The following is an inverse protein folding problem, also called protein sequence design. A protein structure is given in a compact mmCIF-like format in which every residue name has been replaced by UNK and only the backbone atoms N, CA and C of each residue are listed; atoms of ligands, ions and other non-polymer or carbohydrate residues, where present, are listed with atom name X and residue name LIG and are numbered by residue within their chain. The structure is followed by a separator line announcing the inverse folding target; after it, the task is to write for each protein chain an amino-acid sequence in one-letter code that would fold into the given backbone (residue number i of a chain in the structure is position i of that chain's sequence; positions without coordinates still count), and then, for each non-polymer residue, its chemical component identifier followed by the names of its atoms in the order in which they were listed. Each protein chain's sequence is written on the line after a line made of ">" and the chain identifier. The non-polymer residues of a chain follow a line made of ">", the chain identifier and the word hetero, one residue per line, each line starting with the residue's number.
data_IF_213109437991
#
_entry.id   IF_213109437991
#
_cell.length_a   1.000
_cell.length_b   1.000
_cell.length_c   1.000
_cell.angle_alpha   90.00
_cell.angle_beta   90.00
_cell.angle_gamma   90.00
#
_symmetry.space_group_name_H-M   'P 1'
#
loop_
_entity.id
_entity.type
_entity.pdbx_description
1 polymer ?
#
# COMPACT_ATOMS: atom_id res chain seq x y z
N UNK A 1 0.47 7.82 -18.29
CA UNK A 1 -1.61 8.33 -18.73
C UNK A 1 -1.61 9.57 -17.72
N UNK A 2 -2.62 9.62 -17.76
CA UNK A 2 -3.25 11.71 -17.19
C UNK A 2 -3.95 10.95 -16.15
N UNK A 3 -3.96 11.86 -14.70
CA UNK A 3 -4.27 11.11 -13.14
C UNK A 3 -5.54 11.22 -13.29
N UNK A 4 -6.69 11.68 -14.40
CA UNK A 4 -8.19 11.64 -14.61
C UNK A 4 -8.68 10.11 -15.26
N UNK A 5 -7.41 9.74 -16.69
CA UNK A 5 -7.39 8.23 -16.63
C UNK A 5 -7.42 7.68 -15.90
N UNK A 6 -6.27 7.19 -15.22
CA UNK A 6 -5.64 6.23 -14.31
C UNK A 6 -6.79 6.36 -12.95
N UNK A 7 -7.62 7.08 -12.26
CA UNK A 7 -8.62 7.50 -11.97
C UNK A 7 -10.04 6.57 -12.04
N UNK A 8 -9.86 7.13 -13.49
CA UNK A 8 -11.08 6.07 -14.33
C UNK A 8 -10.68 4.55 -14.22
N UNK A 9 -9.60 4.60 -14.55
CA UNK A 9 -9.42 2.71 -14.31
C UNK A 9 -9.59 2.01 -12.82
N UNK A 10 -9.29 2.77 -12.15
CA UNK A 10 -9.50 2.72 -10.48
C UNK A 10 -10.73 2.20 -10.25
N UNK A 11 -11.53 3.37 -10.83
CA UNK A 11 -12.98 3.19 -10.45
C UNK A 11 -13.88 1.96 -10.93
N UNK A 12 -13.14 1.51 -12.49
CA UNK A 12 -13.68 0.84 -13.14
C UNK A 12 -13.35 -0.95 -12.94
N UNK A 13 -12.15 -0.95 -12.01
CA UNK A 13 -11.64 -2.23 -10.94
C UNK A 13 -12.37 -2.05 -9.93
N UNK A 14 -13.00 -1.30 -9.71
CA UNK A 14 -13.94 -1.18 -8.18
C UNK A 14 -15.36 -1.53 -8.50
N UNK A 15 -15.78 -0.85 -9.56
CA UNK A 15 -17.07 -1.69 -10.07
C UNK A 15 -16.91 -3.10 -10.51
N UNK A 16 -15.81 -3.81 -11.08
CA UNK A 16 -15.88 -4.71 -11.27
C UNK A 16 -15.56 -5.91 -9.61
N UNK A 17 -14.83 -5.28 -9.27
CA UNK A 17 -14.80 -6.20 -7.95
C UNK A 17 -16.42 -6.00 -6.93
N UNK A 18 -16.98 -4.97 -6.86
CA UNK A 18 -18.45 -5.01 -6.24
C UNK A 18 -19.61 -5.96 -6.78
N UNK A 19 -19.45 -5.81 -8.36
CA UNK A 19 -19.91 -7.00 -9.39
C UNK A 19 -19.66 -8.35 -8.78
N UNK A 20 -18.45 -8.45 -8.52
CA UNK A 20 -17.89 -10.03 -8.31
C UNK A 20 -18.71 -10.04 -7.02
N UNK A 21 -18.33 -9.36 -5.54
CA UNK A 21 -18.70 -9.38 -4.43
C UNK A 21 -19.91 -9.69 -4.62
N UNK A 22 -21.03 -8.98 -5.05
CA UNK A 22 -22.88 -9.02 -5.33
C UNK A 22 -22.89 -10.59 -5.56
N UNK A 23 -22.36 -10.86 -6.81
CA UNK A 23 -22.42 -12.31 -7.04
C UNK A 23 -22.09 -13.55 -6.03
N UNK A 24 -20.75 -13.40 -5.40
CA UNK A 24 -20.35 -14.38 -4.58
C UNK A 24 -21.60 -13.94 -3.06
N UNK A 25 -22.05 -12.94 -2.45
CA UNK A 25 -23.05 -12.71 -1.68
C UNK A 25 -24.41 -13.49 -2.29
N UNK A 26 -24.94 -13.49 -3.66
CA UNK A 26 -26.32 -14.16 -3.58
C UNK A 26 -26.08 -15.55 -3.62
N UNK A 27 -24.73 -15.97 -4.02
CA UNK A 27 -24.40 -17.38 -3.95
C UNK A 27 -25.07 -17.89 -2.52
N UNK A 28 -23.83 -17.00 -1.44
CA UNK A 28 -23.99 -18.02 -0.29
C UNK A 28 -25.41 -17.65 0.18
N UNK A 29 -26.59 -16.79 -0.08
CA UNK A 29 -27.59 -16.77 -0.03
C UNK A 29 -28.17 -17.88 -0.56
N UNK A 30 -28.02 -17.89 -1.56
CA UNK A 30 -28.68 -19.21 -2.46
C UNK A 30 -28.22 -20.54 -1.25
N UNK A 31 -27.43 -20.92 -1.00
CA UNK A 31 -27.07 -22.37 -0.71
C UNK A 31 -26.81 -22.11 0.48
N UNK A 32 -26.42 -21.33 1.53
CA UNK A 32 -26.25 -21.53 2.89
C UNK A 32 -27.67 -20.53 3.62
N UNK A 33 -28.07 -19.62 3.20
CA UNK A 33 -28.87 -19.13 3.73
C UNK A 33 -28.55 -17.69 4.27
N UNK A 34 -27.49 -17.43 4.40
CA UNK A 34 -25.93 -16.36 4.55
C UNK A 34 -25.70 -15.70 3.83
N UNK A 35 -25.68 -13.67 3.82
CA UNK A 35 -25.41 -12.93 3.21
C UNK A 35 -23.53 -13.26 3.53
N UNK A 36 -23.37 -13.30 4.93
CA UNK A 36 -21.33 -13.03 5.38
C UNK A 36 -20.36 -14.13 3.82
N UNK A 37 -19.77 -12.88 3.51
CA UNK A 37 -18.80 -13.36 2.89
C UNK A 37 -17.73 -13.40 3.65
N UNK A 38 -16.79 -14.56 3.48
CA UNK A 38 -15.66 -15.33 3.88
C UNK A 38 -14.55 -13.88 3.37
N UNK A 39 -13.62 -13.75 4.46
CA UNK A 39 -12.33 -12.95 3.88
C UNK A 39 -11.74 -13.23 3.14
N UNK A 40 -11.53 -14.90 3.56
CA UNK A 40 -10.23 -15.59 2.99
C UNK A 40 -10.85 -16.89 1.93
N UNK A 41 -10.20 -17.37 0.81
CA UNK A 41 -10.28 -18.45 0.23
C UNK A 41 -10.63 -19.39 1.39
N UNK A 42 -9.67 -19.78 2.08
CA UNK A 42 -9.43 -20.50 2.76
C UNK A 42 -11.16 -21.11 4.19
N UNK A 43 -11.50 -19.86 4.71
CA UNK A 43 -12.42 -19.59 5.43
C UNK A 43 -13.64 -20.39 4.72
N UNK A 44 -13.91 -19.54 3.34
CA UNK A 44 -14.74 -20.06 2.63
C UNK A 44 -14.85 -21.30 1.73
N UNK A 45 -13.96 -21.81 1.89
CA UNK A 45 -13.96 -23.39 1.93
C UNK A 45 -14.31 -24.25 2.86
N UNK A 46 -13.70 -23.78 4.25
CA UNK A 46 -14.14 -24.27 5.72
C UNK A 46 -15.75 -23.89 5.76
N UNK A 47 -16.23 -22.71 5.71
CA UNK A 47 -17.49 -22.85 5.47
C UNK A 47 -18.39 -24.12 4.99
N UNK A 48 -18.32 -23.75 3.79
CA UNK A 48 -18.95 -24.94 3.05
C UNK A 48 -18.43 -26.71 2.77
N UNK A 49 -17.42 -26.87 3.97
CA UNK A 49 -17.21 -28.16 4.00
C UNK A 49 -17.52 -28.42 5.60
N UNK A 50 -17.72 -27.56 6.44
CA UNK A 50 -18.78 -27.45 7.74
C UNK A 50 -20.40 -27.85 7.34
N UNK A 51 -20.77 -27.33 6.37
CA UNK A 51 -22.14 -27.23 5.85
C UNK A 51 -22.29 -28.39 5.15
N UNK A 52 -21.29 -29.34 4.76
CA UNK A 52 -21.43 -30.09 4.20
C UNK A 52 -21.72 -31.63 5.02
N UNK A 53 -20.75 -31.83 5.78
CA UNK A 53 -20.59 -32.21 6.91
C UNK A 53 -22.04 -32.16 7.66
N UNK A 54 -22.45 -31.18 8.19
CA UNK A 54 -23.65 -31.36 8.80
C UNK A 54 -24.66 -31.59 8.00
N UNK A 55 -24.93 -31.97 6.98
CA UNK A 55 -26.05 -32.03 6.32
C UNK A 55 -25.66 -33.77 5.76
N UNK A 56 -24.70 -34.58 5.91
CA UNK A 56 -24.28 -35.77 5.52
C UNK A 56 -24.44 -36.54 6.92
N UNK A 57 -24.37 -35.89 7.98
CA UNK A 57 -24.63 -36.70 9.53
C UNK A 57 -26.43 -36.57 9.68
N UNK A 58 -27.13 -35.21 8.95
CA UNK A 58 -28.60 -36.13 9.39
C UNK A 58 -29.33 -36.63 8.62
N UNK A 59 -29.57 -37.87 9.65
CA UNK A 59 -29.92 -39.38 8.67
C UNK A 59 -31.87 -39.25 8.52
N UNK A 60 -32.07 -37.71 8.77
CA UNK A 60 -33.58 -36.98 8.75
C UNK A 60 -33.74 -36.86 7.20
N UNK A 61 -32.46 -36.75 5.98
CA UNK A 61 -33.02 -36.04 4.95
C UNK A 61 -32.86 -37.41 4.07
N UNK A 62 -33.73 -36.91 3.11
CA UNK A 62 -34.35 -37.78 1.62
C UNK A 62 -33.05 -37.83 1.22
N UNK A 63 -32.57 -38.56 0.38
CA UNK A 63 -31.02 -39.10 -0.23
C UNK A 63 -31.29 -38.46 -1.47
N UNK A 64 -32.07 -38.25 -1.63
CA UNK A 64 -32.59 -37.15 -3.66
C UNK A 64 -32.38 -35.57 -3.00
N UNK A 65 -32.97 -35.21 -1.75
CA UNK A 65 -32.55 -34.14 -1.34
C UNK A 65 -31.18 -33.61 -1.05
N UNK A 66 -30.99 -34.51 -0.42
CA UNK A 66 -29.29 -34.50 0.06
C UNK A 66 -28.35 -34.36 -0.94
N UNK A 67 -28.71 -35.41 -1.97
CA UNK A 67 -28.02 -34.88 -3.62
C UNK A 67 -28.23 -33.79 -4.17
N UNK A 68 -29.43 -33.24 -4.08
CA UNK A 68 -29.66 -31.56 -4.87
C UNK A 68 -28.84 -31.06 -4.17
N UNK A 69 -28.83 -30.93 -2.04
CA UNK A 69 -27.89 -29.73 -1.28
C UNK A 69 -26.61 -30.05 -1.62
N UNK A 70 -25.97 -31.17 -1.97
CA UNK A 70 -24.49 -31.57 -2.22
C UNK A 70 -24.36 -31.21 -3.55
N UNK A 71 -25.15 -31.29 -4.66
CA UNK A 71 -24.39 -30.44 -5.77
C UNK A 71 -24.18 -28.91 -5.81
N UNK A 72 -25.51 -28.44 -4.82
CA UNK A 72 -25.22 -26.68 -4.91
C UNK A 72 -23.97 -26.57 -4.00
N UNK A 73 -23.69 -27.22 -3.11
CA UNK A 73 -22.36 -27.10 -2.32
C UNK A 73 -21.18 -27.71 -3.25
N UNK A 74 -21.03 -28.32 -4.27
CA UNK A 74 -20.10 -28.42 -4.89
C UNK A 74 -19.86 -27.17 -6.10
N UNK A 75 -20.86 -26.82 -6.26
CA UNK A 75 -21.09 -25.44 -7.40
C UNK A 75 -20.55 -24.46 -6.64
N UNK A 76 -20.95 -23.73 -5.52
CA UNK A 76 -20.71 -22.94 -4.71
C UNK A 76 -19.45 -22.57 -4.12
N UNK A 77 -18.98 -23.90 -3.71
CA UNK A 77 -17.02 -24.40 -3.61
C UNK A 77 -15.97 -24.00 -5.63
N UNK A 78 -16.73 -24.10 -6.00
CA UNK A 78 -16.25 -23.86 -7.76
C UNK A 78 -16.56 -22.47 -7.84
N UNK A 79 -17.82 -21.71 -7.45
CA UNK A 79 -17.75 -20.32 -7.58
C UNK A 79 -16.67 -19.24 -6.48
N UNK A 80 -16.44 -20.19 -5.39
CA UNK A 80 -15.74 -19.75 -4.16
C UNK A 80 -14.05 -19.49 -5.07
N UNK A 81 -14.13 -20.63 -5.30
CA UNK A 81 -11.99 -20.72 -5.76
C UNK A 81 -12.43 -19.47 -7.21
N UNK A 82 -13.09 -19.79 -8.14
CA UNK A 82 -13.16 -18.90 -9.32
C UNK A 82 -13.25 -17.43 -8.90
N UNK A 83 -14.17 -16.86 -7.87
CA UNK A 83 -14.58 -15.70 -7.73
C UNK A 83 -13.19 -15.00 -7.10
N UNK A 84 -12.93 -15.72 -6.18
CA UNK A 84 -11.15 -14.96 -5.33
C UNK A 84 -10.40 -14.93 -6.02
N UNK A 85 -10.19 -15.80 -7.35
CA UNK A 85 -8.82 -15.72 -8.16
C UNK A 85 -9.43 -14.02 -9.03
N UNK A 86 -10.41 -13.93 -9.43
CA UNK A 86 -10.98 -13.17 -9.59
C UNK A 86 -10.69 -11.49 -9.16
N UNK A 87 -11.34 -11.68 -7.87
CA UNK A 87 -10.65 -10.83 -7.15
C UNK A 87 -9.47 -10.06 -6.83
N UNK A 88 -8.56 -11.80 -6.86
CA UNK A 88 -6.90 -11.18 -6.68
C UNK A 88 -6.82 -10.40 -7.51
N UNK A 89 -6.97 -10.88 -9.02
CA UNK A 89 -6.63 -10.45 -10.20
C UNK A 89 -6.99 -8.96 -10.44
N UNK A 90 -8.35 -8.56 -9.70
CA UNK A 90 -8.60 -6.86 -10.36
C UNK A 90 -8.08 -6.43 -9.07
N UNK A 91 -7.62 -6.54 -7.46
CA UNK A 91 -6.68 -6.50 -6.96
C UNK A 91 -5.79 -5.66 -7.20
N UNK A 92 -4.87 -6.25 -7.87
CA UNK A 92 -3.42 -6.56 -8.59
C UNK A 92 -3.80 -5.15 -9.53
N UNK A 93 -4.58 -5.66 -10.27
CA UNK A 93 -4.88 -4.32 -11.63
C UNK A 93 -5.09 -3.09 -11.01
N UNK A 94 -6.03 -3.35 -10.16
CA UNK A 94 -6.31 -1.45 -9.31
C UNK A 94 -5.32 -1.18 -8.82
N UNK A 95 -4.51 -1.92 -7.74
CA UNK A 95 -3.34 -1.08 -6.90
C UNK A 95 -1.99 -1.19 -7.80
N UNK A 96 -1.57 -1.53 -8.88
CA UNK A 96 -1.07 -1.00 -10.23
C UNK A 96 -1.10 0.38 -10.37
N UNK A 97 -2.78 0.59 -11.01
CA UNK A 97 -2.75 1.63 -11.09
C UNK A 97 -2.67 3.00 -9.88
N UNK A 98 -3.40 2.64 -8.74
CA UNK A 98 -2.78 3.00 -7.63
C UNK A 98 -1.51 3.67 -7.34
N UNK A 99 -0.55 3.09 -7.56
CA UNK A 99 1.05 2.87 -7.45
C UNK A 99 1.27 3.89 -8.51
N UNK A 100 0.91 3.65 -9.53
CA UNK A 100 1.33 4.67 -10.78
C UNK A 100 0.76 6.34 -10.40
N UNK A 101 -0.34 6.47 -9.38
CA UNK A 101 -1.01 7.77 -9.23
C UNK A 101 -0.29 8.26 -8.05
N UNK A 102 0.23 7.69 -7.04
CA UNK A 102 0.86 8.16 -5.96
C UNK A 102 2.39 8.46 -6.68
N UNK A 103 3.06 7.33 -7.25
CA UNK A 103 4.23 7.27 -7.56
C UNK A 103 4.44 9.43 -8.43
N UNK A 104 3.77 9.78 -9.28
CA UNK A 104 3.23 10.92 -10.01
C UNK A 104 3.13 11.98 -9.27
N UNK A 105 2.74 11.85 -7.82
CA UNK A 105 3.38 12.78 -6.70
C UNK A 105 4.32 12.44 -5.69
N UNK A 106 5.09 11.59 -5.64
CA UNK A 106 5.68 10.86 -4.61
C UNK A 106 7.47 11.47 -5.29
N UNK A 107 7.74 11.88 -6.75
CA UNK A 107 8.69 11.83 -6.92
C UNK A 107 8.74 13.31 -6.96
N UNK A 108 8.12 14.08 -7.14
CA UNK A 108 8.22 15.49 -6.76
C UNK A 108 8.45 16.28 -5.73
N UNK A 109 7.66 15.30 -4.81
CA UNK A 109 7.88 15.22 -3.29
C UNK A 109 9.14 14.94 -2.75
N UNK A 110 9.74 14.10 -3.36
CA UNK A 110 11.31 13.61 -2.79
C UNK A 110 12.30 15.12 -3.30
N UNK A 111 11.92 15.88 -4.51
CA UNK A 111 12.81 16.60 -4.66
C UNK A 111 12.93 17.73 -3.77
N UNK A 112 12.07 18.19 -3.41
CA UNK A 112 11.62 19.21 -2.31
C UNK A 112 12.38 18.15 -1.02
N UNK A 113 12.63 17.22 -0.47
CA UNK A 113 12.92 16.39 0.17
C UNK A 113 14.81 16.31 0.56
N UNK A 114 15.27 16.38 -0.86
CA UNK A 114 16.62 16.30 -1.28
C UNK A 114 17.24 17.79 -1.50
N UNK A 115 16.02 18.96 -1.59
CA UNK A 115 16.87 19.94 -1.57
C UNK A 115 16.98 20.73 0.22
N UNK A 116 16.08 20.06 1.23
CA UNK A 116 16.47 19.72 2.27
C UNK A 116 17.38 19.42 3.19
N UNK A 117 17.40 17.85 2.56
CA UNK A 117 18.68 16.91 2.63
C UNK A 117 20.27 17.97 2.28
N UNK A 118 20.25 18.46 1.03
CA UNK A 118 21.17 19.15 0.80
C UNK A 118 21.64 19.89 0.94
N UNK A 119 20.98 20.83 1.87
CA UNK A 119 21.07 22.09 2.90
C UNK A 119 22.65 21.47 3.95
N UNK A 120 22.38 20.71 4.60
CA UNK A 120 23.06 20.18 5.71
C UNK A 120 24.21 19.64 5.27
N UNK A 121 23.92 18.74 4.30
CA UNK A 121 25.37 18.20 3.48
C UNK A 121 26.29 18.96 2.91
N UNK A 122 25.65 20.11 2.11
CA UNK A 122 26.66 21.41 1.36
C UNK A 122 27.57 21.95 2.61
N UNK A 123 26.57 22.17 3.89
CA UNK A 123 27.54 22.87 5.02
C UNK A 123 28.79 21.88 5.89
N UNK A 124 28.47 20.61 5.33
CA UNK A 124 29.46 19.52 6.11
C UNK A 124 30.63 19.21 4.86
N UNK A 125 30.23 19.12 3.60
CA UNK A 125 31.04 18.47 2.33
C UNK A 125 31.82 20.06 2.74
N UNK A 126 31.85 21.41 2.70
CA UNK A 126 32.63 22.19 2.87
C UNK A 126 34.01 21.93 3.68
N UNK A 127 33.83 21.07 4.46
CA UNK A 127 35.66 20.75 5.29
C UNK A 127 36.11 19.45 4.21
N UNK A 128 35.30 18.90 3.51
CA UNK A 128 35.85 17.71 2.85
C UNK A 128 36.21 17.66 1.22
N UNK A 129 36.00 18.80 0.68
CA UNK A 129 36.19 19.28 -0.95
C UNK A 129 35.21 18.89 -1.67
N UNK A 130 35.00 19.24 -2.72
CA UNK A 130 33.88 18.95 -4.03
C UNK A 130 33.18 17.75 -4.40
N UNK A 131 34.90 16.49 -4.07
CA UNK A 131 34.35 15.06 -4.10
C UNK A 131 33.43 14.42 -3.25
N UNK A 132 33.45 15.40 -2.00
CA UNK A 132 32.83 15.04 -0.69
C UNK A 132 31.56 14.52 -0.95
N UNK A 133 31.14 16.38 -1.30
CA UNK A 133 29.36 16.28 -1.65
C UNK A 133 29.25 15.50 -2.67
N UNK A 134 29.55 15.52 -3.90
CA UNK A 134 28.70 15.14 -4.58
C UNK A 134 28.89 13.37 -4.72
N UNK A 135 29.61 12.17 -3.86
CA UNK A 135 29.45 11.26 -4.04
C UNK A 135 28.67 10.71 -2.93
N UNK A 136 28.39 12.30 -1.89
CA UNK A 136 27.44 11.62 -1.09
C UNK A 136 25.71 11.51 -1.52
N UNK A 137 26.06 12.94 -1.78
CA UNK A 137 24.35 13.05 -2.66
C UNK A 137 23.87 12.13 -3.81
N UNK A 138 25.04 11.65 -4.72
CA UNK A 138 24.64 10.26 -5.74
C UNK A 138 23.89 9.16 -5.06
N UNK A 139 25.31 8.96 -3.54
CA UNK A 139 24.91 7.75 -2.45
C UNK A 139 23.47 7.95 -2.04
N UNK A 140 23.01 8.93 -1.19
CA UNK A 140 21.43 9.34 -0.91
C UNK A 140 19.99 8.91 -2.30
N UNK A 141 20.88 9.29 -3.59
CA UNK A 141 20.50 9.26 -4.78
C UNK A 141 19.62 7.76 -4.97
N UNK A 142 20.96 6.93 -4.98
CA UNK A 142 20.82 5.57 -5.38
C UNK A 142 20.01 5.39 -4.46
N UNK A 143 20.46 5.43 -2.36
CA UNK A 143 19.55 4.36 -1.69
C UNK A 143 18.27 5.01 -1.99
N UNK A 144 17.99 6.42 -2.31
CA UNK A 144 16.66 6.80 -2.31
C UNK A 144 15.86 5.65 -3.97
N UNK A 145 16.26 5.51 -4.64
CA UNK A 145 16.11 4.97 -5.84
C UNK A 145 16.09 3.35 -5.46
N UNK A 146 16.55 2.52 -4.79
CA UNK A 146 16.49 1.44 -4.53
C UNK A 146 15.51 1.48 -3.68
N UNK A 147 14.88 2.12 -2.69
CA UNK A 147 13.75 1.86 -1.94
C UNK A 147 12.51 2.24 -2.86
N UNK A 148 12.47 3.10 -3.87
CA UNK A 148 11.86 3.35 -4.68
C UNK A 148 11.09 2.09 -5.19
N UNK A 149 11.95 1.53 -6.35
CA UNK A 149 11.77 0.13 -6.79
C UNK A 149 11.22 -1.00 -5.88
N UNK A 150 12.18 -1.04 -4.47
CA UNK A 150 11.27 -1.88 -3.77
C UNK A 150 9.87 -1.82 -3.31
N UNK A 151 9.77 -0.44 -3.08
CA UNK A 151 8.32 -0.32 -2.35
C UNK A 151 7.29 -0.43 -3.46
N UNK A 152 7.70 0.07 -4.58
CA UNK A 152 6.63 0.08 -6.13
C UNK A 152 6.61 -2.17 -6.14
N UNK A 153 7.34 -2.25 -6.11
CA UNK A 153 7.77 -4.00 -6.37
C UNK A 153 6.32 -4.85 -5.32
N UNK A 154 7.04 -4.18 -4.34
CA UNK A 154 6.12 -5.04 -2.89
C UNK A 154 4.34 -4.75 -3.29
N UNK A 155 4.31 -3.41 -3.52
CA UNK A 155 2.96 -2.55 -3.73
C UNK A 155 2.13 -3.66 -4.99
N UNK A 156 3.10 -3.77 -5.59
CA UNK A 156 2.59 -4.56 -7.52
C UNK A 156 2.23 -6.25 -6.65
N UNK A 157 2.69 -6.67 -5.59
CA UNK A 157 2.88 -7.91 -5.61
C UNK A 157 1.34 -7.33 -4.45
N UNK A 158 0.73 -6.71 -3.91
CA UNK A 158 -0.12 -6.62 -3.19
C UNK A 158 0.00 -6.92 -1.43
N UNK A 159 1.38 -7.00 -1.35
CA UNK A 159 1.87 -7.15 0.04
C UNK A 159 1.89 -5.89 0.74
N UNK A 160 1.93 -4.83 0.68
CA UNK A 160 1.81 -3.47 1.13
C UNK A 160 0.75 -2.86 0.20
N UNK A 161 0.04 -1.69 0.82
CA UNK A 161 -0.65 -1.32 0.34
C UNK A 161 -0.13 -0.05 -0.32
N UNK A 162 -0.44 0.32 -1.70
CA UNK A 162 0.11 1.64 -2.59
C UNK A 162 0.56 2.66 -2.44
N UNK A 163 -0.10 3.27 -1.04
CA UNK A 163 0.07 4.55 -0.44
C UNK A 163 1.45 3.96 0.86
N UNK A 164 1.38 3.14 1.29
CA UNK A 164 2.87 2.60 1.87
C UNK A 164 4.23 2.64 1.18
N UNK A 165 3.77 1.84 0.17
CA UNK A 165 4.59 1.35 -0.35
C UNK A 165 5.54 2.54 -1.16
N UNK A 166 4.52 3.68 -2.11
CA UNK A 166 5.32 4.52 -2.75
C UNK A 166 6.21 5.69 -1.57
N UNK A 167 5.13 6.04 -0.02
CA UNK A 167 5.52 7.61 0.30
C UNK A 167 6.75 6.97 1.34
N UNK A 168 6.78 5.50 2.13
CA UNK A 168 7.68 5.21 2.40
C UNK A 168 9.19 5.72 2.42
N UNK A 169 10.09 5.70 1.07
CA UNK A 169 11.48 6.32 0.51
C UNK A 169 10.92 7.55 0.95
N UNK A 170 10.01 8.53 1.02
CA UNK A 170 9.68 9.89 1.00
C UNK A 170 9.76 9.95 3.26
N UNK A 171 9.11 9.04 3.64
CA UNK A 171 9.88 9.29 4.80
C UNK A 171 10.92 8.88 5.55
N UNK A 172 11.86 8.34 4.87
CA UNK A 172 12.65 7.56 5.44
C UNK A 172 13.51 9.27 4.73
N UNK A 173 13.51 9.60 3.76
CA UNK A 173 14.20 10.85 3.45
C UNK A 173 13.84 12.05 4.20
N UNK A 174 13.00 12.31 4.66
CA UNK A 174 12.60 13.60 5.65
C UNK A 174 13.01 13.15 6.73
N UNK A 175 13.17 11.66 7.48
CA UNK A 175 13.47 11.53 8.68
C UNK A 175 14.93 11.50 8.63
N UNK A 176 15.99 11.43 7.96
CA UNK A 176 17.40 11.33 7.50
C UNK A 176 17.78 12.94 7.46
N UNK A 177 16.64 13.82 6.74
CA UNK A 177 17.24 15.08 6.27
C UNK A 177 16.43 16.17 7.63
N UNK A 178 15.59 15.28 8.09
CA UNK A 178 15.51 16.38 10.04
C UNK A 178 16.83 16.04 10.61
N UNK A 179 16.88 15.00 10.81
CA UNK A 179 17.93 14.44 11.55
C UNK A 179 19.49 15.23 11.14
N UNK A 180 19.74 15.10 9.81
CA UNK A 180 21.13 16.39 9.51
C UNK A 180 20.93 17.20 9.97
N UNK A 181 19.53 17.99 9.54
CA UNK A 181 19.51 19.39 10.11
C UNK A 181 19.71 19.36 11.24
N UNK A 182 18.86 18.67 12.20
CA UNK A 182 19.26 19.15 13.83
C UNK A 182 20.58 18.77 14.28
N UNK A 183 20.99 17.83 13.67
CA UNK A 183 23.08 17.89 14.09
C UNK A 183 23.23 19.26 13.54
N UNK A 184 23.28 19.34 12.27
CA UNK A 184 24.63 20.82 12.27
C UNK A 184 23.85 22.08 12.57
N UNK A 185 22.80 22.45 13.31
CA UNK A 185 21.88 23.20 13.65
C UNK A 185 22.77 23.56 15.12
N UNK A 186 22.76 21.95 15.60
CA UNK A 186 23.46 22.45 17.11
C UNK A 186 25.04 22.52 17.04
N UNK A 187 25.51 21.66 16.33
CA UNK A 187 27.61 22.06 15.63
C UNK A 187 27.59 23.08 15.44
N UNK A 188 26.70 23.48 14.77
CA UNK A 188 27.17 24.98 14.14
C UNK A 188 25.81 26.15 14.81
N UNK A 189 25.73 26.65 15.93
CA UNK A 189 24.78 26.92 16.50
C UNK A 189 25.04 28.51 15.91
N UNK A 190 24.80 29.13 15.21
CA UNK A 190 24.97 30.99 14.93
C UNK A 190 24.40 31.99 15.39
N UNK A 191 23.03 31.82 16.07
CA UNK A 191 22.03 32.76 16.16
C UNK A 191 22.06 33.17 17.94
N UNK A 192 23.45 33.79 18.31
CA UNK A 192 22.84 34.87 19.35
C UNK A 192 21.71 36.06 19.11
N UNK A 193 20.04 35.41 18.79
CA UNK A 193 19.12 36.56 18.86
C UNK A 193 18.89 37.22 19.90
N UNK A 194 19.76 36.89 21.23
CA UNK A 194 19.96 37.35 22.35
C UNK A 194 20.92 38.08 22.51
N UNK A 195 21.83 39.00 21.64
CA UNK A 195 22.92 39.90 21.69
C UNK A 195 22.31 40.58 21.05
N UNK A 196 21.25 40.72 19.82
CA UNK A 196 20.79 41.76 19.68
C UNK A 196 19.94 42.81 20.25
N UNK A 197 19.11 41.80 20.99
CA UNK A 197 17.95 42.82 22.07
C UNK A 197 18.75 43.38 23.14
N UNK A 198 19.90 42.61 23.71
CA UNK A 198 20.98 43.68 24.89
C UNK A 198 21.52 44.97 24.00
N UNK A 199 21.65 44.89 22.85
CA UNK A 199 22.20 46.33 22.46
C UNK A 199 21.27 47.06 22.11
N UNK A 200 20.55 47.58 22.13
CA UNK A 200 18.73 48.71 21.97
C UNK A 200 18.92 49.05 23.72
N UNK A 201 19.30 48.48 24.73
CA UNK A 201 18.93 48.92 26.12
C UNK A 201 20.15 49.69 26.92
N UNK A 202 21.28 50.50 26.20
CA UNK A 202 21.88 51.43 26.18
C UNK A 202 21.77 52.20 25.73
N UNK A 203 21.08 53.35 25.90
CA UNK A 203 21.27 54.79 26.01
C UNK A 203 21.10 55.48 27.49
#
# INVERSE_FOLDING_TARGET
>A
MTIPMIMDKVSNYEKKLRVVRTRLKGAFYRTLGDSIIPTSIEEGLATVSNAKDSINSDTTIIKSALHKKNRQLRSLERQIKNEFGLINSYLKGRNKYTVEAHKKFSIPFACILFVLLGAPLGVMAKRGGFAVSTSLSFGFFLLYYILLIGGEELADRNQVSPEIGMWAPNAVLLTVALYLILHTVRERAPISILSFLRKNNKS
#
